data_IF_747598766313
#
_entry.id   IF_747598766313
#
_cell.length_a   1.000
_cell.length_b   1.000
_cell.length_c   1.000
_cell.angle_alpha   90.00
_cell.angle_beta   90.00
_cell.angle_gamma   90.00
#
_symmetry.space_group_name_H-M   'P 1'
#
loop_
_entity.id
_entity.type
_entity.pdbx_description
1 polymer ?
#
# COMPACT_ATOMS: atom_id res chain seq x y z
N UNK A 1 44.71 -19.80 73.60
CA UNK A 1 45.02 -20.29 72.10
C UNK A 1 43.25 -19.70 71.03
N UNK A 2 43.45 -18.37 70.75
CA UNK A 2 42.57 -17.88 70.08
C UNK A 2 42.44 -18.35 69.03
N UNK A 3 41.41 -19.11 67.96
CA UNK A 3 41.41 -18.89 66.76
C UNK A 3 40.63 -17.75 65.62
N UNK A 4 41.13 -17.07 65.03
CA UNK A 4 40.62 -16.02 64.31
C UNK A 4 39.65 -16.89 63.07
N UNK A 5 38.45 -16.62 62.92
CA UNK A 5 37.83 -16.90 61.90
C UNK A 5 37.47 -15.54 61.05
N UNK A 6 38.47 -15.89 59.82
CA UNK A 6 38.29 -14.60 58.39
C UNK A 6 37.14 -14.91 57.78
N UNK A 7 35.88 -14.26 57.96
CA UNK A 7 34.82 -14.28 57.13
C UNK A 7 35.25 -13.49 55.77
N UNK A 8 35.59 -14.02 54.55
CA UNK A 8 35.64 -13.46 53.18
C UNK A 8 34.56 -13.46 52.97
N UNK A 9 33.59 -12.02 52.58
CA UNK A 9 32.46 -11.12 52.02
C UNK A 9 32.93 -11.49 50.32
N UNK A 10 32.07 -12.54 49.74
CA UNK A 10 32.24 -12.40 48.09
C UNK A 10 31.24 -11.48 48.06
N UNK A 11 31.62 -9.80 47.09
CA UNK A 11 30.54 -8.88 46.52
C UNK A 11 30.29 -9.92 44.89
N UNK A 12 29.37 -10.82 44.60
CA UNK A 12 28.74 -10.62 43.13
C UNK A 12 28.33 -9.76 43.08
N UNK A 13 28.96 -8.89 41.83
CA UNK A 13 28.48 -8.00 41.21
C UNK A 13 27.36 -8.61 40.21
N UNK A 14 26.35 -8.32 40.19
CA UNK A 14 25.52 -8.69 39.45
C UNK A 14 25.60 -7.99 38.44
N UNK A 15 25.73 -8.27 37.10
CA UNK A 15 25.89 -7.19 36.18
C UNK A 15 24.22 -7.56 35.48
N UNK A 16 23.11 -6.67 35.80
CA UNK A 16 21.74 -6.37 35.22
C UNK A 16 22.40 -6.53 33.72
N UNK A 17 21.52 -7.01 32.84
CA UNK A 17 21.46 -6.78 31.43
C UNK A 17 20.54 -6.08 31.47
N UNK A 18 20.78 -4.85 30.58
CA UNK A 18 19.71 -4.00 30.60
C UNK A 18 19.35 -4.27 29.03
N UNK A 19 18.02 -4.08 29.14
CA UNK A 19 16.98 -5.09 28.37
C UNK A 19 17.39 -4.28 26.89
N UNK A 20 17.65 -4.99 26.13
CA UNK A 20 18.99 -4.19 24.36
C UNK A 20 17.40 -3.76 23.97
N UNK A 21 17.01 -2.42 24.05
CA UNK A 21 15.98 -1.57 23.23
C UNK A 21 16.17 -1.95 21.50
N UNK A 22 15.28 -3.07 21.28
CA UNK A 22 14.97 -3.85 19.76
C UNK A 22 15.06 -2.52 19.20
N UNK A 23 16.10 -2.34 18.05
CA UNK A 23 16.03 -1.28 17.51
C UNK A 23 14.74 -1.69 16.07
N UNK A 24 14.17 -0.41 16.15
CA UNK A 24 13.27 -1.08 15.15
C UNK A 24 13.77 -1.01 13.56
N UNK A 25 13.69 -2.16 12.81
CA UNK A 25 14.06 -2.68 11.68
C UNK A 25 13.46 -2.02 10.28
N UNK A 26 13.94 -1.88 9.70
CA UNK A 26 13.05 -1.62 8.30
C UNK A 26 11.91 -1.86 7.89
N UNK A 27 11.81 -3.23 8.02
CA UNK A 27 10.97 -4.25 7.58
C UNK A 27 9.54 -4.12 8.49
N UNK A 28 9.91 -4.10 9.93
CA UNK A 28 8.89 -3.76 11.09
C UNK A 28 8.17 -2.25 10.53
N UNK A 29 9.20 -0.73 10.23
CA UNK A 29 8.91 0.06 9.86
C UNK A 29 7.87 0.74 8.46
N UNK A 30 8.24 -0.58 7.68
CA UNK A 30 7.25 -0.52 6.69
C UNK A 30 6.01 -0.85 6.99
N UNK A 31 5.91 -2.40 7.61
CA UNK A 31 4.76 -2.75 7.56
C UNK A 31 3.41 -2.08 8.89
N UNK A 32 4.44 -1.42 9.79
CA UNK A 32 3.60 -0.78 10.43
C UNK A 32 3.26 0.67 9.44
N UNK A 33 3.99 1.31 8.69
CA UNK A 33 3.19 2.31 7.79
C UNK A 33 2.28 1.57 7.12
N UNK A 34 2.32 0.44 6.00
CA UNK A 34 1.01 -0.41 5.90
C UNK A 34 0.02 -0.40 6.93
N UNK A 35 0.29 -0.81 7.51
CA UNK A 35 -1.10 -0.87 8.68
C UNK A 35 -1.62 0.59 8.92
N UNK A 36 -1.15 1.52 9.05
CA UNK A 36 -1.57 3.11 9.21
C UNK A 36 -2.18 3.60 8.13
N UNK A 37 -1.66 3.13 6.70
CA UNK A 37 -2.00 3.21 5.48
C UNK A 37 -3.89 2.51 5.66
N UNK A 38 -4.09 1.14 5.71
CA UNK A 38 -4.90 0.89 5.46
C UNK A 38 -5.99 1.65 6.78
N UNK A 39 -5.69 0.98 7.71
CA UNK A 39 -6.26 2.04 8.94
C UNK A 39 -7.16 3.15 8.92
N UNK A 40 -6.30 4.37 8.17
CA UNK A 40 -6.97 5.56 7.34
C UNK A 40 -7.65 5.57 6.33
N UNK A 41 -7.71 3.98 5.47
CA UNK A 41 -8.21 3.96 4.44
C UNK A 41 -9.77 3.47 4.96
N UNK A 42 -10.00 2.77 6.23
CA UNK A 42 -10.94 2.38 6.78
C UNK A 42 -11.82 3.66 7.74
N UNK A 43 -11.07 4.49 8.13
CA UNK A 43 -11.56 5.59 9.33
C UNK A 43 -12.58 6.64 8.05
N UNK A 44 -13.60 7.06 9.08
CA UNK A 44 -14.75 7.92 8.74
C UNK A 44 -14.39 9.17 8.95
N UNK A 45 -13.37 8.91 9.80
CA UNK A 45 -13.42 10.83 10.08
C UNK A 45 -11.71 11.11 9.53
N UNK A 46 -12.01 12.34 9.40
CA UNK A 46 -11.01 13.26 8.35
C UNK A 46 -9.64 13.25 8.70
N UNK A 47 -9.88 14.00 10.50
CA UNK A 47 -8.91 14.25 11.37
C UNK A 47 -8.09 12.97 11.72
N UNK A 48 -8.89 11.80 12.01
CA UNK A 48 -7.89 10.79 12.14
C UNK A 48 -7.40 10.24 10.78
N UNK A 49 -7.96 9.85 9.48
CA UNK A 49 -7.03 9.41 8.48
C UNK A 49 -6.28 10.37 8.27
N UNK A 50 -6.17 11.80 8.38
CA UNK A 50 -5.02 12.63 8.15
C UNK A 50 -3.52 12.20 9.10
N UNK A 51 -3.78 12.17 10.10
CA UNK A 51 -2.59 11.11 11.57
C UNK A 51 -2.21 10.25 11.04
N UNK A 52 -3.27 9.28 10.88
CA UNK A 52 -2.13 7.62 9.99
C UNK A 52 -1.69 8.15 8.91
N UNK A 53 -2.40 8.54 7.71
CA UNK A 53 -1.27 8.80 6.38
C UNK A 53 -0.30 9.60 7.04
N UNK A 54 0.18 10.45 8.08
CA UNK A 54 1.18 11.62 8.06
C UNK A 54 2.10 10.38 9.13
N UNK A 55 1.35 9.72 9.81
CA UNK A 55 2.23 8.65 10.63
C UNK A 55 2.88 8.00 9.71
N UNK A 56 2.12 7.02 9.24
CA UNK A 56 2.61 6.48 7.67
C UNK A 56 3.70 6.35 6.97
N UNK A 57 3.40 7.95 6.85
CA UNK A 57 5.14 8.62 5.63
C UNK A 57 5.80 8.83 6.73
N UNK A 58 6.11 8.72 7.92
CA UNK A 58 7.16 9.13 8.52
C UNK A 58 7.74 7.49 8.85
N UNK A 59 6.88 6.96 9.02
CA UNK A 59 7.74 5.38 9.29
C UNK A 59 8.00 5.23 8.05
N UNK A 60 7.60 4.88 7.20
CA UNK A 60 8.13 4.62 5.40
C UNK A 60 9.46 5.63 5.41
N UNK A 61 9.40 6.38 5.43
CA UNK A 61 10.70 7.29 5.30
C UNK A 61 11.82 7.15 6.25
N UNK A 62 10.89 6.52 7.47
CA UNK A 62 12.36 6.10 7.87
C UNK A 62 12.75 4.53 7.70
N UNK A 63 11.81 4.00 7.38
CA UNK A 63 12.56 2.53 6.80
C UNK A 63 13.14 2.47 5.77
N UNK A 64 12.91 3.58 4.74
CA UNK A 64 13.74 3.52 3.41
C UNK A 64 15.36 4.58 3.74
N UNK A 65 14.90 5.03 4.72
CA UNK A 65 16.96 5.22 5.41
C UNK A 65 17.49 4.55 6.42
N UNK A 66 16.86 3.68 6.69
CA UNK A 66 17.31 2.34 6.97
C UNK A 66 18.02 1.34 6.27
N UNK A 67 17.08 1.30 5.15
CA UNK A 67 17.25 0.47 3.88
C UNK A 67 16.64 0.64 2.82
N UNK A 68 17.13 1.05 1.71
CA UNK A 68 16.72 1.58 0.67
C UNK A 68 16.34 0.91 -0.71
N UNK A 69 17.19 -0.55 -0.45
CA UNK A 69 16.37 -1.90 -1.00
C UNK A 69 15.38 -2.56 -0.50
N UNK A 70 14.21 -1.96 0.54
CA UNK A 70 13.12 -2.37 0.60
C UNK A 70 12.01 -1.97 0.40
N UNK A 71 11.62 -3.08 -0.62
CA UNK A 71 10.45 -2.79 -1.54
C UNK A 71 8.93 -2.31 -1.05
N UNK A 72 8.66 -2.98 -0.09
CA UNK A 72 7.66 -2.15 0.73
C UNK A 72 8.01 -1.32 1.40
N UNK A 73 8.99 -0.50 2.21
CA UNK A 73 9.19 0.52 2.60
C UNK A 73 9.37 1.33 1.85
N UNK A 74 9.15 1.16 0.00
CA UNK A 74 9.28 2.55 -0.94
C UNK A 74 7.11 2.37 -1.02
N UNK A 75 6.92 1.24 -1.08
CA UNK A 75 5.58 0.75 -1.55
C UNK A 75 5.01 1.44 -0.40
N UNK A 76 5.22 1.51 1.08
CA UNK A 76 4.36 1.86 2.08
C UNK A 76 4.65 3.48 2.38
N UNK A 77 5.62 4.14 1.49
CA UNK A 77 5.61 5.72 1.55
C UNK A 77 4.77 5.90 0.41
N UNK A 78 4.50 5.35 -1.03
CA UNK A 78 3.59 5.22 -1.78
C UNK A 78 2.13 5.61 -1.50
N UNK A 79 2.01 4.82 -0.69
CA UNK A 79 0.76 4.12 -0.38
C UNK A 79 -0.14 5.56 0.49
N UNK A 80 0.76 5.74 1.88
CA UNK A 80 0.45 6.77 2.31
C UNK A 80 0.30 8.51 2.26
N UNK A 81 1.66 8.78 1.45
CA UNK A 81 1.48 10.01 0.35
C UNK A 81 0.45 9.64 0.05
N UNK A 82 0.16 8.99 -1.09
CA UNK A 82 -0.86 8.93 -2.16
C UNK A 82 -1.95 9.10 -1.37
N UNK A 83 -2.20 8.49 -0.07
CA UNK A 83 -3.62 8.67 0.16
C UNK A 83 -4.02 10.31 1.02
N UNK A 84 -2.51 11.01 1.73
CA UNK A 84 -2.87 12.16 1.83
C UNK A 84 -2.91 13.33 0.88
N UNK A 85 -2.57 13.14 0.14
CA UNK A 85 -2.74 13.97 -1.44
C UNK A 85 -4.38 13.87 -1.94
N UNK A 86 -5.09 12.75 -1.76
CA UNK A 86 -6.28 12.74 -1.98
C UNK A 86 -7.40 13.43 -0.89
N UNK A 87 -6.70 13.44 0.06
CA UNK A 87 -7.35 13.76 1.05
C UNK A 87 -7.39 15.50 1.57
N UNK A 88 -6.26 15.94 1.04
CA UNK A 88 -6.06 17.23 0.46
C UNK A 88 -7.05 17.89 -0.78
N UNK A 89 -7.68 16.63 -1.36
CA UNK A 89 -8.18 17.29 -2.71
C UNK A 89 -7.19 17.46 -3.69
N UNK A 90 -5.91 17.35 -3.84
CA UNK A 90 -4.73 17.59 -4.41
C UNK A 90 -5.19 16.04 -5.63
N UNK A 91 -5.55 16.98 -6.67
CA UNK A 91 -5.79 15.60 -7.77
C UNK A 91 -4.63 15.48 -8.80
N UNK A 92 -4.65 14.29 -9.55
CA UNK A 92 -3.60 14.10 -10.50
C UNK A 92 -2.97 15.64 -10.96
N UNK A 93 -3.79 17.05 -10.51
CA UNK A 93 -3.47 18.46 -11.35
C UNK A 93 -2.18 18.62 -10.49
N UNK A 94 -1.19 18.12 -9.61
CA UNK A 94 0.22 18.48 -8.78
C UNK A 94 0.94 17.14 -9.67
N UNK A 95 1.32 17.44 -10.49
CA UNK A 95 2.43 16.91 -11.52
C UNK A 95 4.14 16.41 -10.68
N UNK A 96 4.41 17.74 -9.50
CA UNK A 96 5.19 17.15 -8.85
C UNK A 96 5.04 15.83 -8.05
N UNK A 97 3.89 16.09 -7.16
CA UNK A 97 3.31 14.87 -6.40
C UNK A 97 3.23 13.48 -6.70
N UNK A 98 2.20 13.67 -8.31
CA UNK A 98 2.40 12.54 -9.05
C UNK A 98 3.72 11.93 -9.37
N UNK A 99 4.05 12.87 -9.84
CA UNK A 99 5.83 12.12 -10.24
C UNK A 99 6.67 11.61 -9.20
N UNK A 100 6.49 12.31 -8.04
CA UNK A 100 7.11 11.58 -6.48
C UNK A 100 6.64 10.03 -6.73
N UNK A 101 4.91 10.04 -6.39
CA UNK A 101 4.12 8.58 -6.40
C UNK A 101 4.80 7.93 -7.65
N UNK A 102 4.86 8.27 -8.74
CA UNK A 102 5.08 7.38 -10.01
C UNK A 102 6.92 6.41 -9.10
N UNK A 103 7.42 7.41 -9.12
CA UNK A 103 9.56 7.05 -8.72
C UNK A 103 9.03 6.15 -7.18
N UNK A 104 8.58 6.10 -6.48
CA UNK A 104 8.25 5.33 -5.10
C UNK A 104 7.77 4.01 -6.06
N UNK A 105 6.78 3.84 -6.87
CA UNK A 105 6.11 2.64 -7.51
C UNK A 105 7.20 2.12 -8.69
N UNK A 106 8.01 3.05 -9.52
CA UNK A 106 9.17 2.12 -10.09
C UNK A 106 10.12 1.89 -8.94
N UNK A 107 10.06 2.13 -8.15
CA UNK A 107 11.43 1.29 -7.09
C UNK A 107 11.23 0.51 -6.55
N UNK A 108 9.62 0.32 -5.86
CA UNK A 108 9.45 -1.34 -5.33
C UNK A 108 9.13 -2.14 -6.57
N UNK A 109 8.91 -1.78 -7.99
CA UNK A 109 8.57 -2.60 -8.90
C UNK A 109 10.22 -3.29 -9.45
N UNK A 110 11.24 -2.88 -9.37
CA UNK A 110 12.55 -2.51 -9.71
C UNK A 110 13.33 -3.69 -8.34
N UNK A 111 12.79 -3.89 -7.33
CA UNK A 111 13.10 -3.96 -5.99
C UNK A 111 12.60 -5.09 -6.09
N UNK A 112 11.20 -5.32 -6.68
CA UNK A 112 10.32 -6.53 -6.55
C UNK A 112 9.31 -6.65 -7.49
N UNK A 113 9.88 -7.50 -8.98
CA UNK A 113 9.08 -7.05 -9.72
C UNK A 113 7.66 -7.77 -9.96
N UNK A 114 7.72 -8.44 -8.90
CA UNK A 114 6.03 -9.16 -8.52
C UNK A 114 5.36 -8.79 -7.36
N UNK A 115 5.72 -7.47 -7.04
CA UNK A 115 5.29 -6.59 -5.96
C UNK A 115 3.20 -6.38 -6.51
N UNK A 116 2.82 -7.53 -5.88
CA UNK A 116 1.40 -7.09 -6.40
C UNK A 116 0.32 -5.71 -6.32
N UNK A 117 0.82 -5.21 -5.15
CA UNK A 117 -0.11 -3.73 -5.40
C UNK A 117 0.70 -2.72 -5.63
N UNK A 118 1.88 -2.78 -5.69
CA UNK A 118 2.32 -1.32 -6.96
C UNK A 118 2.51 -1.85 -8.20
N UNK A 119 2.44 -2.88 -9.13
CA UNK A 119 1.78 -3.32 -10.24
C UNK A 119 0.18 -2.56 -10.22
N UNK A 120 -0.79 -3.15 -9.37
CA UNK A 120 -1.88 -2.97 -9.27
C UNK A 120 -1.66 -1.15 -9.66
N UNK A 121 -1.57 -0.62 -8.60
CA UNK A 121 -0.98 1.09 -8.94
C UNK A 121 -0.64 1.64 -9.73
N UNK A 122 0.41 1.15 -10.36
CA UNK A 122 1.15 1.50 -11.36
C UNK A 122 0.35 1.33 -12.70
N UNK A 123 -0.54 0.28 -12.89
CA UNK A 123 -1.66 -0.06 -14.02
C UNK A 123 -2.30 0.67 -14.07
N UNK A 124 -3.00 0.79 -13.06
CA UNK A 124 -4.46 1.75 -12.75
C UNK A 124 -3.85 2.96 -12.76
N UNK A 125 -2.46 3.53 -13.05
CA UNK A 125 -2.42 4.83 -13.23
C UNK A 125 -2.08 5.13 -14.48
N UNK A 126 -1.48 3.91 -15.28
CA UNK A 126 -1.06 3.92 -16.57
C UNK A 126 -2.54 3.90 -17.17
N UNK A 127 -3.33 3.26 -17.07
CA UNK A 127 -4.88 3.50 -17.43
C UNK A 127 -5.22 4.41 -17.94
N UNK A 128 -5.34 5.34 -16.24
CA UNK A 128 -5.67 6.39 -16.29
C UNK A 128 -5.34 7.72 -16.61
N UNK A 129 -4.45 7.47 -16.89
CA UNK A 129 -3.68 8.91 -17.25
C UNK A 129 -3.48 9.00 -19.11
N UNK A 130 -3.95 10.30 -19.09
CA UNK A 130 -3.31 10.76 -20.51
C UNK A 130 -1.91 10.66 -21.24
N UNK A 131 -1.65 9.48 -22.69
CA UNK A 131 -0.97 8.91 -23.26
C UNK A 131 0.44 10.94 -22.75
N UNK A 132 0.09 12.17 -23.13
CA UNK A 132 0.95 13.03 -22.81
C UNK A 132 1.55 13.18 -21.31
N UNK A 133 0.93 11.97 -19.83
CA UNK A 133 1.18 12.03 -18.46
C UNK A 133 1.44 10.95 -18.72
N UNK A 134 2.01 10.35 -19.36
CA UNK A 134 3.07 9.01 -19.35
C UNK A 134 1.85 7.83 -19.45
N UNK A 135 0.63 7.97 -19.97
CA UNK A 135 -0.45 6.75 -20.22
C UNK A 135 -0.11 5.81 -20.82
N UNK A 136 -0.34 5.22 -20.26
CA UNK A 136 -0.15 3.51 -21.67
C UNK A 136 -1.14 2.43 -21.37
N UNK A 137 -2.28 2.73 -21.68
CA UNK A 137 -3.50 1.58 -21.58
C UNK A 137 -2.86 -0.11 -22.06
N UNK A 138 -2.41 -0.30 -23.07
CA UNK A 138 -2.28 -1.73 -22.98
C UNK A 138 -1.15 -2.34 -22.01
N UNK A 139 0.27 -1.55 -21.56
CA UNK A 139 1.45 -1.94 -20.76
C UNK A 139 0.51 -1.86 -19.09
N UNK A 140 -0.88 -0.92 -18.80
CA UNK A 140 -1.50 -1.28 -17.76
C UNK A 140 -2.29 -2.14 -17.93
N UNK A 141 -2.77 -2.46 -18.98
CA UNK A 141 -4.36 -3.91 -19.06
C UNK A 141 -2.94 -5.32 -18.76
N UNK A 142 -1.62 -4.98 -19.91
CA UNK A 142 -1.10 -6.35 -18.75
C UNK A 142 -0.43 -6.47 -17.23
N UNK A 143 -0.14 -5.20 -16.81
CA UNK A 143 0.54 -5.22 -15.27
C UNK A 143 -0.59 -5.74 -14.59
N UNK A 144 -2.30 -5.15 -14.84
CA UNK A 144 -3.44 -5.54 -13.94
C UNK A 144 -3.76 -7.41 -14.24
N UNK A 145 -3.38 -7.59 -15.89
CA UNK A 145 -3.60 -8.78 -15.52
C UNK A 145 -2.78 -9.63 -14.91
N UNK A 146 -1.45 -9.58 -14.97
CA UNK A 146 -0.60 -10.45 -14.12
C UNK A 146 -0.69 -10.44 -12.54
N UNK A 147 -0.87 -8.59 -12.12
CA UNK A 147 -1.64 -8.99 -10.77
C UNK A 147 -2.87 -9.41 -10.39
N UNK A 148 -3.53 -9.88 -11.31
CA UNK A 148 -5.18 -10.84 -10.82
C UNK A 148 -5.11 -12.66 -10.65
N UNK A 149 -3.38 -12.91 -11.50
CA UNK A 149 -2.89 -14.21 -11.54
C UNK A 149 -1.95 -14.31 -10.17
N UNK A 150 -1.24 -13.18 -9.76
CA UNK A 150 -0.42 -13.00 -8.32
C UNK A 150 -1.49 -13.46 -7.14
N UNK A 151 -2.63 -12.55 -7.52
CA UNK A 151 -3.10 -12.38 -6.42
C UNK A 151 -4.95 -12.02 -7.03
N UNK A 152 -5.60 -13.53 -6.55
CA UNK A 152 -6.80 -13.64 -6.96
C UNK A 152 -7.90 -12.97 -6.23
N UNK A 153 -7.66 -11.80 -5.01
CA UNK A 153 -8.74 -11.31 -4.76
C UNK A 153 -8.33 -9.52 -4.61
N UNK A 154 -7.66 -9.82 -6.07
CA UNK A 154 -7.13 -8.22 -5.82
C UNK A 154 -8.54 -7.03 -6.69
N UNK A 155 -8.99 -6.61 -5.65
CA UNK A 155 -10.39 -6.21 -6.04
C UNK A 155 -10.07 -4.63 -7.02
N UNK A 156 -9.19 -3.67 -6.54
CA UNK A 156 -8.53 -2.66 -7.80
C UNK A 156 -8.30 -3.06 -9.47
N UNK A 157 -7.17 -4.20 -9.11
CA UNK A 157 -6.76 -4.26 -10.66
C UNK A 157 -8.30 -4.72 -11.66
N UNK A 158 -9.35 -5.44 -10.47
CA UNK A 158 -10.25 -6.00 -11.78
C UNK A 158 -11.32 -4.54 -11.89
N UNK A 159 -11.73 -3.63 -11.15
CA UNK A 159 -12.18 -2.20 -11.12
C UNK A 159 -11.28 -1.71 -12.55
N UNK A 160 -10.01 -1.87 -12.48
CA UNK A 160 -9.44 -1.00 -13.66
C UNK A 160 -9.46 -1.34 -14.81
N UNK A 161 -9.48 -2.94 -15.03
CA UNK A 161 -9.41 -3.90 -15.57
C UNK A 161 -11.18 -3.76 -16.31
N UNK A 162 -12.06 -3.86 -15.45
CA UNK A 162 -13.56 -3.12 -16.39
C UNK A 162 -13.54 -2.12 -16.97
N UNK A 163 -12.89 -0.64 -16.66
CA UNK A 163 -12.72 0.15 -17.29
C UNK A 163 -11.80 0.39 -18.37
N UNK A 164 -10.93 -0.28 -18.90
CA UNK A 164 -10.19 -1.05 -19.78
C UNK A 164 -11.00 -1.63 -20.96
N UNK A 165 -11.76 -2.09 -20.23
CA UNK A 165 -12.42 -3.30 -21.14
C UNK A 165 -14.09 -2.45 -21.74
N UNK A 166 -14.31 -1.25 -20.68
CA UNK A 166 -15.59 -0.09 -21.30
C UNK A 166 -15.11 0.89 -22.64
N UNK A 167 -13.42 1.02 -21.90
CA UNK A 167 -12.83 2.03 -22.88
C UNK A 167 -12.68 1.65 -24.36
N UNK A 168 -12.90 -0.37 -24.30
CA UNK A 168 -12.39 -0.78 -25.61
C UNK A 168 -13.35 -0.96 -25.86
N UNK A 169 -14.81 -1.32 -25.64
CA UNK A 169 -15.61 -1.72 -26.08
C UNK A 169 -16.27 -3.24 -25.49
N UNK A 170 -15.41 -3.61 -24.75
CA UNK A 170 -15.39 -4.94 -24.35
C UNK A 170 -16.58 -5.09 -23.16
N UNK A 171 -17.52 -4.41 -23.43
CA UNK A 171 -18.58 -4.63 -22.13
C UNK A 171 -19.15 -5.55 -21.40
N UNK A 172 -19.20 -6.88 -21.95
CA UNK A 172 -19.59 -8.20 -21.19
C UNK A 172 -18.23 -8.56 -20.61
N UNK A 173 -16.94 -8.57 -20.64
CA UNK A 173 -15.74 -9.08 -19.77
C UNK A 173 -15.57 -7.90 -19.04
N UNK A 174 -15.58 -6.44 -19.43
CA UNK A 174 -16.20 -5.40 -18.04
C UNK A 174 -16.90 -5.92 -17.20
N UNK A 175 -18.23 -6.18 -17.38
CA UNK A 175 -19.35 -6.78 -16.53
C UNK A 175 -18.69 -7.80 -15.54
N UNK A 176 -18.17 -8.84 -16.40
CA UNK A 176 -17.07 -10.17 -15.04
C UNK A 176 -16.36 -9.41 -14.87
N UNK A 177 -15.16 -8.72 -14.60
CA UNK A 177 -14.30 -7.82 -14.07
C UNK A 177 -15.60 -7.38 -12.92
N UNK A 178 -16.06 -6.32 -12.85
CA UNK A 178 -16.71 -5.77 -12.02
C UNK A 178 -17.50 -6.70 -11.22
N UNK A 179 -18.02 -7.57 -11.40
CA UNK A 179 -18.99 -8.35 -10.99
C UNK A 179 -17.94 -9.28 -9.87
N UNK A 180 -16.78 -9.99 -10.22
CA UNK A 180 -15.95 -10.34 -9.53
C UNK A 180 -15.59 -9.29 -8.53
N UNK A 181 -14.71 -8.31 -8.81
CA UNK A 181 -14.08 -7.20 -7.84
C UNK A 181 -15.44 -7.04 -6.58
N UNK A 182 -16.86 -6.64 -7.25
CA UNK A 182 -17.68 -6.78 -6.08
C UNK A 182 -18.08 -7.82 -5.07
N UNK A 183 -17.72 -9.10 -5.79
CA UNK A 183 -17.52 -10.55 -4.47
C UNK A 183 -16.73 -10.37 -4.00
N UNK A 184 -15.05 -10.34 -4.74
CA UNK A 184 -14.19 -9.74 -3.46
C UNK A 184 -14.31 -8.58 -2.62
N UNK A 185 -15.22 -7.34 -2.77
CA UNK A 185 -14.63 -6.80 -1.96
C UNK A 185 -15.50 -7.22 -1.07
N UNK A 186 -16.66 -7.52 -1.10
CA UNK A 186 -17.84 -8.21 -0.46
C UNK A 186 -17.23 -9.46 0.99
N UNK A 187 -16.18 -10.11 0.33
CA UNK A 187 -15.56 -11.53 0.91
C UNK A 187 -14.52 -10.83 1.79
N UNK A 188 -14.04 -9.81 1.62
CA UNK A 188 -13.05 -8.85 2.50
C UNK A 188 -13.80 -7.64 3.28
N UNK A 189 -14.66 -7.28 2.81
CA UNK A 189 -15.71 -6.49 3.98
C UNK A 189 -15.02 -5.01 3.66
N UNK A 190 -14.91 -5.04 2.48
CA UNK A 190 -14.03 -3.17 1.91
C UNK A 190 -15.25 -2.84 1.30
N UNK A 191 -16.01 -1.93 2.13
CA UNK A 191 -17.17 -0.90 1.91
C UNK A 191 -16.87 0.10 0.75
N UNK A 192 -15.86 0.61 0.87
CA UNK A 192 -15.06 1.59 -0.14
C UNK A 192 -15.25 0.86 -1.36
N UNK A 193 -14.41 0.06 -1.56
CA UNK A 193 -14.69 -1.15 -3.01
C UNK A 193 -15.87 -1.62 -3.47
N UNK A 194 -16.89 -2.47 -2.27
CA UNK A 194 -18.39 -2.28 -2.81
C UNK A 194 -18.51 -1.35 -3.45
N UNK A 195 -18.78 0.17 -2.92
CA UNK A 195 -19.29 1.37 -3.79
C UNK A 195 -18.54 1.13 -5.40
N UNK A 196 -17.20 1.54 -5.33
CA UNK A 196 -16.62 1.75 -6.27
C UNK A 196 -17.04 0.09 -7.41
N UNK A 197 -17.16 -0.71 -7.00
CA UNK A 197 -17.29 -2.04 -7.95
C UNK A 197 -18.88 -1.91 -8.30
N UNK A 198 -19.90 -1.18 -7.63
CA UNK A 198 -21.21 -1.10 -7.70
C UNK A 198 -21.36 -0.01 -8.90
N UNK A 199 -20.48 1.00 -8.80
CA UNK A 199 -20.88 1.98 -9.32
C UNK A 199 -20.56 1.79 -10.98
N UNK A 200 -19.14 0.65 -10.89
CA UNK A 200 -18.62 0.22 -12.45
C UNK A 200 -19.58 -0.45 -12.74
N UNK A 201 -20.08 -1.31 -12.48
CA UNK A 201 -21.50 -2.16 -13.25
C UNK A 201 -22.57 -1.42 -13.33
N UNK A 202 -22.84 0.11 -12.91
CA UNK A 202 -23.60 0.80 -13.10
C UNK A 202 -23.36 1.51 -14.58
N UNK A 203 -22.33 1.96 -14.48
CA UNK A 203 -21.52 2.59 -15.64
C UNK A 203 -21.22 1.65 -16.61
N UNK A 204 -21.17 0.00 -16.67
CA UNK A 204 -21.25 -0.77 -17.61
C UNK A 204 -22.87 -0.74 -17.98
N UNK A 205 -23.90 -0.63 -17.49
CA UNK A 205 -25.21 -0.87 -17.22
C UNK A 205 -25.95 -2.09 -17.23
N UNK A 206 -25.05 -2.94 -16.06
CA UNK A 206 -25.03 -3.73 -15.64
C UNK A 206 -26.28 -3.65 -14.42
N UNK A 207 -26.95 -4.67 -13.88
CA UNK A 207 -27.83 -4.33 -12.46
C UNK A 207 -27.14 -5.86 -11.53
N UNK A 208 -26.64 -4.87 -9.71
CA UNK A 208 -25.94 -5.89 -9.13
C UNK A 208 -26.64 -6.76 -7.71
#
# INVERSE_FOLDING_TARGET
>A
MLAALVASLCLGAGLGSAPALATESAASLAHRALDDCEAGRQSGDRAERERFFNNGRDLAQRAIALDDNSADAHFSLFCNQGEAMRLDGESLKDLVGLRSLIRELDRTIELQPDHAGALSAKGTFLVRLPRLLGGDVDRGEAMLQRVITLDPTAVNARISLARVCEYRGRRDEGIEYARRALQCAKDLGRADKIAEAQAMLSELGASY
#
